data_IF_599089083678
#
_entry.id   IF_599089083678
#
_cell.length_a   1.000
_cell.length_b   1.000
_cell.length_c   1.000
_cell.angle_alpha   90.00
_cell.angle_beta   90.00
_cell.angle_gamma   90.00
#
_symmetry.space_group_name_H-M   'P 1'
#
loop_
_entity.id
_entity.type
_entity.pdbx_description
1 polymer ?
#
# COMPACT_ATOMS: atom_id res chain seq x y z
N UNK A 1 -16.56 31.30 -13.13
CA UNK A 1 -16.57 29.65 -13.50
C UNK A 1 -15.78 29.24 -12.67
N UNK A 2 -16.28 28.32 -11.64
CA UNK A 2 -16.21 27.46 -10.16
C UNK A 2 -14.71 26.76 -10.71
N UNK A 3 -13.37 27.28 -10.35
CA UNK A 3 -12.43 26.40 -9.89
C UNK A 3 -12.92 26.12 -8.82
N UNK A 4 -12.91 25.02 -8.00
CA UNK A 4 -11.83 24.17 -7.50
C UNK A 4 -12.64 22.56 -6.80
N UNK A 5 -11.40 22.00 -6.27
CA UNK A 5 -11.36 20.74 -5.76
C UNK A 5 -12.61 19.98 -5.27
N UNK A 6 -12.87 18.76 -6.28
CA UNK A 6 -13.28 17.52 -6.22
C UNK A 6 -11.85 17.37 -4.42
N UNK A 7 -13.35 17.11 -3.54
CA UNK A 7 -12.25 16.67 -2.04
C UNK A 7 -11.51 15.51 -2.02
N UNK A 8 -9.80 15.88 -2.02
CA UNK A 8 -9.32 14.71 -1.80
C UNK A 8 -8.58 15.03 -0.45
N UNK A 9 -9.41 14.62 1.11
CA UNK A 9 -9.17 14.83 1.87
C UNK A 9 -8.40 13.21 2.74
N UNK A 10 -6.82 13.26 1.39
CA UNK A 10 -6.00 11.74 1.99
C UNK A 10 -5.94 12.64 3.43
N UNK A 11 -6.09 13.24 4.75
CA UNK A 11 -5.68 13.72 5.64
C UNK A 11 -5.74 12.09 6.34
N UNK A 12 -4.37 10.81 6.22
CA UNK A 12 -4.47 9.82 7.07
C UNK A 12 -3.20 9.88 7.18
N UNK A 13 -2.30 10.71 7.00
CA UNK A 13 -0.67 10.89 7.19
C UNK A 13 -0.10 10.91 8.70
N UNK A 14 -1.17 10.98 9.13
CA UNK A 14 -0.46 11.03 10.85
C UNK A 14 -1.34 10.00 11.70
N UNK A 15 -1.93 9.46 11.50
CA UNK A 15 -2.84 8.49 12.33
C UNK A 15 -2.51 7.22 11.66
N UNK A 16 -2.37 6.39 12.84
CA UNK A 16 -1.41 4.86 12.65
C UNK A 16 -3.16 3.92 11.57
N UNK A 17 -2.58 3.11 11.00
CA UNK A 17 -3.61 2.66 9.83
C UNK A 17 -4.41 1.21 10.64
N UNK A 18 -5.66 0.89 10.76
CA UNK A 18 -6.01 -0.39 11.03
C UNK A 18 -5.37 -1.71 10.00
N UNK A 19 -4.88 -2.56 10.08
CA UNK A 19 -4.82 -3.88 9.34
C UNK A 19 -5.53 -3.92 7.92
N UNK A 20 -7.12 -3.38 8.28
CA UNK A 20 -8.22 -3.42 6.92
C UNK A 20 -7.43 -2.25 6.18
N UNK A 21 -7.25 -1.22 6.94
CA UNK A 21 -6.95 -0.04 6.14
C UNK A 21 -5.77 -0.24 5.27
N UNK A 22 -4.62 -0.76 6.06
CA UNK A 22 -3.68 -0.74 5.15
C UNK A 22 -3.42 -1.80 4.09
N UNK A 23 -4.25 -3.08 4.19
CA UNK A 23 -4.88 -3.86 3.05
C UNK A 23 -5.43 -2.99 1.82
N UNK A 24 -6.59 -1.63 2.22
CA UNK A 24 -7.19 -1.42 1.36
C UNK A 24 -6.30 -0.50 0.51
N UNK A 25 -5.63 0.37 0.88
CA UNK A 25 -4.49 0.98 0.38
C UNK A 25 -4.33 0.07 -0.94
N UNK A 26 -3.22 -1.39 -0.87
CA UNK A 26 -2.59 -1.96 -1.86
C UNK A 26 -3.95 -2.35 -2.74
N UNK A 27 -5.39 -2.62 -2.21
CA UNK A 27 -6.76 -2.59 -3.26
C UNK A 27 -6.81 -1.36 -4.36
N UNK A 28 -6.75 -0.47 -3.45
CA UNK A 28 -6.86 1.00 -3.96
C UNK A 28 -5.35 1.18 -5.62
N UNK A 29 -4.35 0.66 -5.19
CA UNK A 29 -3.28 0.66 -6.03
C UNK A 29 -2.99 -0.60 -6.92
N UNK A 30 -3.68 -1.93 -6.73
CA UNK A 30 -3.92 -2.73 -7.96
C UNK A 30 -5.11 -2.19 -8.64
N UNK A 31 -6.14 -1.79 -8.19
CA UNK A 31 -7.35 -1.23 -8.80
C UNK A 31 -6.43 -0.06 -9.82
N UNK A 32 -5.71 0.40 -9.28
CA UNK A 32 -5.07 1.67 -10.07
C UNK A 32 -4.07 1.74 -11.07
N UNK A 33 -3.59 0.55 -11.01
CA UNK A 33 -2.26 -0.32 -11.81
C UNK A 33 -2.41 -1.08 -12.33
N UNK A 34 -3.48 -2.06 -12.29
CA UNK A 34 -4.27 -3.22 -13.08
C UNK A 34 -4.21 -4.60 -12.26
N UNK A 35 -4.96 -5.31 -12.44
CA UNK A 35 -5.03 -6.67 -11.72
C UNK A 35 -3.00 -7.21 -12.10
N UNK A 36 -2.49 -8.03 -11.51
CA UNK A 36 -1.27 -8.09 -11.65
C UNK A 36 0.15 -7.54 -11.11
N UNK A 37 -0.17 -6.24 -10.99
CA UNK A 37 1.11 -4.98 -10.67
C UNK A 37 1.56 -5.45 -9.53
N UNK A 38 0.47 -5.67 -7.85
CA UNK A 38 1.01 -6.01 -6.97
C UNK A 38 0.29 -7.78 -6.42
N UNK A 39 1.62 -8.75 -5.52
CA UNK A 39 0.56 -9.38 -4.69
C UNK A 39 -0.32 -9.16 -3.62
N UNK A 40 -1.31 -9.76 -3.89
CA UNK A 40 -1.97 -9.34 -2.89
C UNK A 40 -1.55 -9.74 -0.83
N UNK A 41 -1.66 -8.58 -0.45
CA UNK A 41 -1.40 -8.70 1.06
C UNK A 41 -2.27 -8.57 2.11
N UNK A 42 -1.94 -9.21 2.56
CA UNK A 42 -2.75 -9.64 3.60
C UNK A 42 -2.50 -9.24 5.31
N UNK A 43 -3.04 -8.51 5.85
CA UNK A 43 -2.54 -8.03 7.10
C UNK A 43 -3.33 -8.51 8.33
N UNK A 44 -2.97 -8.63 8.95
CA UNK A 44 -3.43 -9.77 10.38
C UNK A 44 -3.03 -8.70 11.38
N UNK A 45 -3.38 -8.32 12.17
CA UNK A 45 -3.08 -7.87 13.80
C UNK A 45 -2.77 -9.00 14.90
N UNK A 46 -1.85 -9.20 14.99
CA UNK A 46 -1.19 -10.18 16.03
C UNK A 46 -1.13 -10.18 17.79
N UNK A 47 -0.84 -11.25 18.39
CA UNK A 47 -0.68 -10.85 20.20
C UNK A 47 0.40 -9.95 20.11
N UNK A 48 0.06 -8.68 20.83
CA UNK A 48 1.40 -7.61 21.37
C UNK A 48 1.31 -6.29 20.40
N UNK A 49 -0.05 -6.35 19.58
CA UNK A 49 -0.65 -5.08 18.60
C UNK A 49 0.39 -4.70 17.64
N UNK A 50 0.77 -5.47 17.17
CA UNK A 50 2.12 -5.74 16.30
C UNK A 50 0.81 -6.62 14.91
N UNK A 51 1.42 -6.36 13.71
CA UNK A 51 0.75 -6.70 12.69
C UNK A 51 1.43 -7.63 12.11
N UNK A 52 1.17 -8.67 11.61
CA UNK A 52 1.58 -9.75 10.54
C UNK A 52 0.45 -9.27 9.02
N UNK A 53 2.13 -9.25 8.49
CA UNK A 53 1.99 -8.68 6.66
C UNK A 53 2.07 -10.29 6.58
N UNK A 54 1.73 -10.59 5.11
CA UNK A 54 2.16 -11.43 4.77
C UNK A 54 1.58 -11.19 2.98
N UNK A 55 2.31 -11.85 1.69
CA UNK A 55 2.26 -11.53 0.67
C UNK A 55 3.12 -12.65 -0.07
N UNK A 56 2.61 -13.06 -0.99
CA UNK A 56 3.05 -14.70 -2.03
C UNK A 56 3.52 -15.26 -0.82
N UNK A 57 4.85 -15.46 -0.59
CA UNK A 57 6.00 -16.67 0.12
C UNK A 57 6.84 -16.01 1.16
N UNK A 58 6.06 -14.29 1.32
CA UNK A 58 6.86 -13.38 2.74
C UNK A 58 6.01 -13.44 3.41
N UNK A 59 6.38 -13.82 4.97
CA UNK A 59 5.59 -13.01 6.58
C UNK A 59 6.16 -12.37 6.95
N UNK A 60 6.65 -11.09 7.41
CA UNK A 60 6.85 -10.89 8.35
C UNK A 60 5.57 -9.50 9.42
N UNK A 61 6.43 -9.79 10.50
CA UNK A 61 6.00 -8.80 11.56
C UNK A 61 6.45 -7.43 11.66
N UNK A 62 5.35 -6.34 11.51
CA UNK A 62 5.70 -4.70 11.76
C UNK A 62 4.81 -4.75 12.59
N UNK A 63 5.43 -3.06 13.14
CA UNK A 63 4.65 -2.41 13.58
C UNK A 63 3.46 -1.21 13.01
N UNK A 64 2.12 -1.10 13.84
CA UNK A 64 1.98 -0.27 13.07
C UNK A 64 2.37 0.86 12.80
N UNK A 65 1.84 1.13 11.78
CA UNK A 65 2.71 2.51 11.12
C UNK A 65 0.71 3.39 10.38
N UNK A 66 1.87 4.39 9.98
CA UNK A 66 1.32 5.13 9.28
C UNK A 66 0.84 5.04 7.65
N UNK A 67 -0.11 5.67 6.73
CA UNK A 67 -0.16 5.87 5.71
C UNK A 67 1.58 5.48 4.98
N UNK A 68 1.66 6.97 5.34
CA UNK A 68 2.98 7.25 4.65
C UNK A 68 4.00 6.22 4.98
N UNK A 69 4.60 6.10 6.22
CA UNK A 69 5.36 4.74 6.11
C UNK A 69 4.29 3.48 5.92
N UNK A 70 4.11 2.63 5.65
CA UNK A 70 2.99 1.96 4.98
C UNK A 70 3.47 2.20 3.37
N UNK A 71 3.47 3.06 2.25
CA UNK A 71 3.44 3.33 1.42
C UNK A 71 4.95 2.96 1.14
N UNK A 72 5.73 4.22 1.84
CA UNK A 72 7.38 3.81 1.78
C UNK A 72 7.97 2.38 2.13
N UNK A 73 7.34 1.50 3.05
CA UNK A 73 7.72 0.03 3.33
C UNK A 73 7.18 -0.62 2.14
N UNK A 74 6.33 -0.03 1.44
CA UNK A 74 5.99 -1.44 0.22
C UNK A 74 7.26 -0.80 -0.92
N UNK A 75 6.67 0.41 -1.02
CA UNK A 75 8.05 0.90 -2.25
C UNK A 75 9.30 -0.19 -1.86
N UNK A 76 9.70 -0.31 -0.73
CA UNK A 76 11.27 -1.18 -0.18
C UNK A 76 11.05 -2.55 -0.40
N UNK A 77 9.78 -2.92 0.20
CA UNK A 77 10.40 -4.62 0.02
C UNK A 77 9.29 -5.34 -1.00
N UNK A 78 8.14 -4.69 -1.57
CA UNK A 78 7.30 -5.07 -2.67
C UNK A 78 7.98 -4.29 -4.37
N UNK A 79 8.59 -3.46 -4.20
CA UNK A 79 9.31 -2.75 -5.03
C UNK A 79 8.53 -1.10 -5.33
N UNK A 80 9.14 -0.67 -5.85
CA UNK A 80 8.86 0.69 -6.44
C UNK A 80 7.99 0.14 -7.96
N UNK A 81 7.06 0.52 -7.85
CA UNK A 81 5.46 0.51 -8.88
C UNK A 81 5.94 1.73 -9.15
N UNK A 82 6.97 2.26 -9.42
CA UNK A 82 6.64 3.65 -10.36
C UNK A 82 5.79 3.51 -11.89
N UNK A 83 4.77 4.04 -11.79
CA UNK A 83 4.07 4.22 -12.91
C UNK A 83 5.29 3.98 -14.65
N UNK A 84 6.44 4.26 -14.70
CA UNK A 84 7.19 4.25 -15.28
C UNK A 84 8.11 2.31 -15.14
N UNK A 85 8.02 1.46 -14.41
CA UNK A 85 9.07 0.37 -14.90
C UNK A 85 8.00 -0.52 -15.31
N UNK A 86 6.99 -0.40 -16.40
CA UNK A 86 6.48 -1.32 -17.50
C UNK A 86 7.73 -1.38 -18.54
N UNK A 87 8.76 -1.89 -18.42
CA UNK A 87 9.97 -2.31 -19.10
C UNK A 87 9.53 -2.30 -20.53
N UNK A 88 9.88 -1.16 -21.53
CA UNK A 88 10.38 -1.76 -22.97
C UNK A 88 11.06 -2.46 -23.12
N UNK A 89 10.94 -3.46 -22.90
CA UNK A 89 11.64 -4.61 -23.64
C UNK A 89 11.09 -4.95 -24.74
N UNK A 90 11.59 -3.78 -25.71
CA UNK A 90 11.14 -3.86 -26.59
C UNK A 90 12.93 -3.40 -27.69
N UNK A 91 13.47 -4.54 -28.55
CA UNK A 91 14.00 -4.97 -29.18
C UNK A 91 15.37 -5.21 -28.67
#
# INVERSE_FOLDING_TARGET
MFSSLLAVPVMHENRLLTPREAEAVIEERIERFGPGSLPRVLVTKIRGGEWRVRWDSLEQTVAPMTLAEWQGWLECHVGSLDAGDLGTTES
#
